data_IF_051217895993
#
_entry.id   IF_051217895993
#
_cell.length_a   1.000
_cell.length_b   1.000
_cell.length_c   1.000
_cell.angle_alpha   90.00
_cell.angle_beta   90.00
_cell.angle_gamma   90.00
#
_symmetry.space_group_name_H-M   'P 1'
#
loop_
_entity.id
_entity.type
_entity.pdbx_description
1 polymer ?
#
# COMPACT_ATOMS: atom_id res chain seq x y z
N UNK A 1 3.77 -17.44 -14.98
CA UNK A 1 3.11 -16.22 -14.42
C UNK A 1 3.23 -15.56 -13.08
N UNK A 2 3.69 -14.70 -13.16
CA UNK A 2 4.40 -14.58 -11.64
C UNK A 2 2.87 -13.83 -10.60
N UNK A 3 2.62 -14.08 -10.11
CA UNK A 3 1.33 -13.86 -8.96
C UNK A 3 1.78 -12.57 -8.04
N UNK A 4 0.56 -11.63 -8.13
CA UNK A 4 0.95 -10.45 -7.29
C UNK A 4 -0.31 -10.39 -6.59
N UNK A 5 0.03 -10.37 -5.19
CA UNK A 5 -1.13 -9.82 -3.62
C UNK A 5 -1.35 -8.19 -3.42
N UNK A 6 -2.17 -7.46 -3.61
CA UNK A 6 -2.39 -6.55 -3.35
C UNK A 6 -3.53 -6.21 -2.77
N UNK A 7 -2.95 -5.64 -1.46
CA UNK A 7 -4.23 -5.34 -0.31
C UNK A 7 -4.75 -4.08 -0.24
N UNK A 8 -6.38 -3.90 -0.20
CA UNK A 8 -6.68 -2.65 -0.36
C UNK A 8 -7.02 -2.38 -1.78
N UNK A 9 -6.95 -3.88 -2.54
CA UNK A 9 -7.71 -3.26 -4.40
C UNK A 9 -8.82 -3.02 -4.78
N UNK A 10 -9.64 -3.03 -3.83
CA UNK A 10 -10.62 -2.43 -4.30
C UNK A 10 -11.32 -0.97 -5.15
N UNK A 11 -10.42 0.19 -4.66
CA UNK A 11 -10.36 1.31 -5.21
C UNK A 11 -9.12 2.28 -4.96
N UNK A 12 -9.03 3.13 -5.42
CA UNK A 12 -7.90 4.37 -5.04
C UNK A 12 -6.49 3.78 -5.78
N UNK A 13 -5.64 3.87 -5.71
CA UNK A 13 -4.35 3.16 -5.58
C UNK A 13 -4.37 1.60 -5.90
N UNK A 14 -4.57 1.41 -4.97
CA UNK A 14 -4.83 -0.63 -4.91
C UNK A 14 -5.71 -0.39 -6.19
N UNK A 15 -6.50 -0.12 -6.80
CA UNK A 15 -7.61 -0.85 -8.00
C UNK A 15 -6.48 -0.08 -8.99
N UNK A 16 -5.95 1.03 -9.23
CA UNK A 16 -4.75 1.37 -10.18
C UNK A 16 -4.01 0.10 -10.53
N UNK A 17 -3.38 -0.06 -9.20
CA UNK A 17 -2.37 -1.28 -8.95
C UNK A 17 -3.00 -2.71 -9.75
N UNK A 18 -3.91 -3.19 -9.44
CA UNK A 18 -4.66 -4.25 -9.71
C UNK A 18 -4.91 -4.26 -11.54
N UNK A 19 -5.32 -3.01 -12.16
CA UNK A 19 -5.59 -3.39 -13.18
C UNK A 19 -4.26 -2.70 -13.79
N UNK A 20 -2.95 -2.35 -13.76
CA UNK A 20 -1.72 -2.06 -14.29
C UNK A 20 -1.01 -3.39 -14.06
N UNK A 21 -1.09 -4.54 -13.12
CA UNK A 21 -0.42 -5.59 -13.19
C UNK A 21 -1.51 -6.64 -13.91
N UNK A 22 -2.52 -6.56 -13.86
CA UNK A 22 -3.32 -7.37 -14.52
C UNK A 22 -3.07 -7.30 -16.37
N UNK A 23 -2.70 -5.75 -16.96
CA UNK A 23 -2.79 -5.63 -17.86
C UNK A 23 -1.60 -5.85 -18.04
N UNK A 24 -0.45 -5.97 -17.58
CA UNK A 24 0.72 -6.66 -17.93
C UNK A 24 1.07 -8.03 -17.72
N UNK A 25 -0.22 -8.72 -17.57
CA UNK A 25 -0.06 -10.34 -17.68
C UNK A 25 0.30 -11.16 -16.35
N UNK A 26 0.34 -10.30 -14.99
CA UNK A 26 -0.02 -10.93 -14.10
C UNK A 26 -1.14 -11.77 -13.34
N UNK A 27 -0.79 -12.50 -12.68
CA UNK A 27 -1.86 -13.24 -12.20
C UNK A 27 -2.40 -12.37 -10.94
N UNK A 28 -3.18 -11.64 -10.67
CA UNK A 28 -3.51 -10.83 -9.66
C UNK A 28 -4.60 -11.26 -8.79
N UNK A 29 -4.27 -11.20 -7.46
CA UNK A 29 -5.24 -11.75 -6.13
C UNK A 29 -5.40 -10.01 -5.34
N UNK A 30 -6.43 -9.67 -5.04
CA UNK A 30 -6.38 -8.29 -4.19
C UNK A 30 -7.37 -8.82 -2.97
N UNK A 31 -6.88 -8.17 -1.92
CA UNK A 31 -7.75 -7.91 -0.50
C UNK A 31 -8.55 -7.11 -0.64
N UNK A 32 -9.86 -6.76 0.08
CA UNK A 32 -10.73 -5.95 0.13
C UNK A 32 -11.54 -6.08 1.93
N UNK A 33 -11.82 -5.13 2.41
CA UNK A 33 -12.24 -5.41 3.32
C UNK A 33 -13.74 -5.17 3.33
N UNK A 34 -14.36 -4.39 3.02
CA UNK A 34 -15.97 -3.82 3.09
C UNK A 34 -16.62 -3.50 1.56
N UNK A 35 -15.98 -3.27 0.41
CA UNK A 35 -16.27 -2.20 -0.58
C UNK A 35 -16.59 -3.36 -1.86
N UNK A 36 -17.64 -4.30 -1.54
CA UNK A 36 -17.77 -5.42 -2.46
C UNK A 36 -18.55 -5.56 -3.71
N UNK A 37 -19.34 -4.20 -4.09
CA UNK A 37 -19.72 -4.04 -5.32
C UNK A 37 -18.10 -3.41 -6.24
N UNK A 38 -17.24 -2.55 -5.56
CA UNK A 38 -16.04 -1.57 -6.01
C UNK A 38 -15.40 -2.74 -6.14
N UNK A 39 -15.16 -3.66 -5.41
CA UNK A 39 -14.26 -5.26 -5.69
C UNK A 39 -14.60 -6.11 -7.04
N UNK A 40 -16.20 -5.92 -7.37
CA UNK A 40 -16.24 -7.15 -8.28
C UNK A 40 -16.16 -6.37 -9.29
N UNK A 41 -16.53 -4.65 -9.59
CA UNK A 41 -16.06 -4.17 -11.03
C UNK A 41 -14.46 -4.33 -11.31
N UNK A 42 -13.94 -3.82 -10.38
CA UNK A 42 -12.86 -4.52 -10.80
C UNK A 42 -12.31 -5.50 -10.53
N UNK A 43 -12.54 -6.40 -10.57
CA UNK A 43 -12.37 -8.50 -10.83
C UNK A 43 -13.03 -8.20 -12.25
N UNK A 44 -14.32 -8.15 -12.88
CA UNK A 44 -14.75 -8.12 -13.45
C UNK A 44 -13.97 -7.40 -14.66
N UNK A 45 -13.14 -6.34 -14.90
CA UNK A 45 -12.84 -5.40 -15.57
C UNK A 45 -11.30 -5.56 -15.99
N UNK A 46 -10.98 -6.72 -15.49
CA UNK A 46 -9.15 -7.15 -15.22
C UNK A 46 -9.43 -8.74 -15.04
N UNK A 47 -10.03 -9.08 -14.67
CA UNK A 47 -10.13 -11.10 -14.78
C UNK A 47 -8.96 -10.94 -13.25
N UNK A 48 -8.88 -10.05 -12.08
CA UNK A 48 -7.74 -10.33 -11.45
C UNK A 48 -9.48 -10.64 -9.90
N UNK A 49 -8.53 -11.50 -9.17
CA UNK A 49 -9.38 -12.48 -7.78
C UNK A 49 -9.79 -11.89 -6.77
N UNK A 50 -10.61 -11.06 -6.28
CA UNK A 50 -10.78 -10.53 -5.12
C UNK A 50 -11.22 -11.36 -3.88
N UNK A 51 -10.46 -11.12 -2.95
CA UNK A 51 -10.57 -11.95 -1.57
C UNK A 51 -11.18 -11.13 -0.48
N UNK A 52 -12.59 -11.11 -0.05
CA UNK A 52 -12.76 -10.46 1.33
C UNK A 52 -11.89 -11.15 2.51
N UNK A 53 -10.77 -10.36 3.10
CA UNK A 53 -10.52 -9.76 4.09
C UNK A 53 -9.96 -8.31 4.77
N UNK A 54 -10.27 -8.74 5.93
CA UNK A 54 -9.30 -7.16 7.30
C UNK A 54 -8.02 -7.62 7.45
N UNK A 55 -7.11 -7.08 6.60
CA UNK A 55 -5.97 -7.01 7.02
C UNK A 55 -5.38 -6.98 8.11
N UNK A 56 -6.56 -6.41 9.43
CA UNK A 56 -6.21 -6.29 11.12
C UNK A 56 -6.26 -7.78 11.53
N UNK A 57 -7.11 -8.43 10.85
CA UNK A 57 -7.71 -9.86 11.47
C UNK A 57 -6.33 -10.54 10.70
N UNK A 58 -5.40 -11.62 11.38
CA UNK A 58 -4.12 -12.47 11.32
C UNK A 58 -5.05 -13.60 11.12
N UNK A 59 -5.98 -14.02 11.27
CA UNK A 59 -6.21 -15.45 11.05
C UNK A 59 -7.45 -15.04 9.57
N UNK A 60 -7.97 -14.09 9.33
CA UNK A 60 -8.66 -13.82 8.00
C UNK A 60 -7.14 -13.91 7.13
N UNK A 61 -6.17 -13.25 7.13
CA UNK A 61 -5.18 -13.02 6.44
C UNK A 61 -4.44 -14.54 6.20
N UNK A 62 -4.43 -15.25 6.92
CA UNK A 62 -4.01 -16.59 6.50
C UNK A 62 -5.13 -17.56 6.13
N UNK A 63 -6.14 -17.59 6.02
CA UNK A 63 -7.22 -17.70 5.30
C UNK A 63 -7.36 -17.46 3.95
N UNK A 64 -6.94 -15.89 3.92
CA UNK A 64 -6.90 -15.54 2.46
C UNK A 64 -5.49 -16.26 1.34
N UNK A 65 -4.35 -15.78 2.69
CA UNK A 65 -3.47 -16.27 1.55
C UNK A 65 -3.23 -18.01 1.03
N UNK A 66 -3.93 -18.90 1.92
CA UNK A 66 -3.90 -20.27 1.72
C UNK A 66 -4.86 -20.91 0.84
N UNK A 67 -5.94 -20.00 0.06
CA UNK A 67 -6.16 -19.90 -1.40
C UNK A 67 -5.02 -19.36 -2.14
N UNK A 68 -4.08 -18.61 -2.15
CA UNK A 68 -3.43 -18.05 -3.37
C UNK A 68 -2.25 -19.33 -3.61
N UNK A 69 -2.46 -19.71 -4.82
CA UNK A 69 -1.09 -21.05 -4.80
C UNK A 69 0.45 -20.52 -4.68
N UNK A 70 1.03 -19.25 -4.93
CA UNK A 70 2.29 -18.98 -5.21
C UNK A 70 1.83 -17.60 -4.58
N UNK A 71 3.28 -16.91 -3.77
CA UNK A 71 3.18 -15.18 -3.72
C UNK A 71 4.59 -14.91 -4.26
N UNK A 72 4.62 -14.20 -5.30
CA UNK A 72 5.81 -13.83 -5.96
C UNK A 72 6.21 -12.62 -5.87
N UNK A 73 5.31 -11.36 -5.67
CA UNK A 73 4.96 -9.71 -5.39
C UNK A 73 3.94 -9.72 -4.27
N UNK A 74 4.51 -9.20 -3.69
CA UNK A 74 3.06 -8.64 -2.56
C UNK A 74 2.87 -7.03 -2.20
N UNK A 75 2.05 -6.29 -2.35
CA UNK A 75 2.00 -5.02 -2.40
C UNK A 75 0.67 -4.74 -1.28
N UNK A 76 1.55 -4.03 -0.23
CA UNK A 76 0.61 -3.80 1.13
C UNK A 76 0.13 -2.70 1.16
N UNK A 77 -0.72 -2.24 0.11
CA UNK A 77 -1.50 -1.01 0.25
C UNK A 77 -2.28 -0.70 1.15
N UNK A 78 -3.19 -1.67 1.70
CA UNK A 78 -4.14 -1.16 3.11
C UNK A 78 -4.06 -0.16 3.67
N UNK A 79 -4.82 0.40 3.67
CA UNK A 79 -3.92 1.83 4.91
C UNK A 79 -5.93 3.00 5.20
N UNK A 80 -6.12 2.87 6.31
CA UNK A 80 -6.55 3.67 6.38
C UNK A 80 -6.32 5.46 7.13
N UNK A 81 -6.67 6.62 6.97
CA UNK A 81 -6.43 7.79 7.76
C UNK A 81 -7.45 8.15 8.57
N UNK A 82 -7.07 9.02 9.69
CA UNK A 82 -7.69 9.86 10.66
C UNK A 82 -7.22 10.86 10.65
N UNK A 83 -8.05 11.84 10.28
CA UNK A 83 -7.94 13.40 10.91
C UNK A 83 -8.57 14.11 11.50
N UNK A 84 -7.81 14.72 12.40
CA UNK A 84 -8.27 14.73 14.16
C UNK A 84 -7.16 15.53 15.06
N UNK A 85 -7.24 16.34 16.07
CA UNK A 85 -6.37 16.59 17.02
C UNK A 85 -5.85 15.76 17.96
N UNK A 86 -4.50 15.34 18.06
CA UNK A 86 -3.67 14.32 19.05
C UNK A 86 -4.96 13.77 20.51
N UNK A 87 -5.52 15.02 20.53
CA UNK A 87 -6.10 15.27 21.87
C UNK A 87 -7.27 14.66 22.13
N UNK A 88 -7.92 14.60 20.92
CA UNK A 88 -9.35 14.15 20.68
C UNK A 88 -9.55 12.80 20.13
N UNK A 89 -8.10 12.43 20.05
CA UNK A 89 -8.16 10.67 19.32
C UNK A 89 -8.67 9.60 20.49
N UNK A 90 -9.55 9.07 20.38
CA UNK A 90 -9.49 7.68 21.12
C UNK A 90 -8.25 6.33 21.01
N UNK A 91 -8.24 5.76 22.52
CA UNK A 91 -7.34 4.68 21.89
C UNK A 91 -7.96 3.62 20.97
N UNK A 92 -9.03 3.20 20.86
CA UNK A 92 -9.57 2.37 19.80
C UNK A 92 -9.30 3.24 18.17
N UNK A 93 -9.40 4.70 18.38
CA UNK A 93 -8.82 4.70 16.64
C UNK A 93 -7.55 4.82 16.51
N UNK A 94 -6.63 5.07 17.70
CA UNK A 94 -5.18 4.84 17.56
C UNK A 94 -4.94 3.39 17.29
N UNK A 95 -5.85 2.70 17.97
CA UNK A 95 -5.30 1.10 17.94
C UNK A 95 -6.18 0.72 16.36
N UNK A 96 -6.56 1.14 15.77
CA UNK A 96 -7.07 0.19 14.44
C UNK A 96 -6.42 1.17 13.48
N UNK A 97 -6.17 2.34 13.28
CA UNK A 97 -5.12 2.78 12.80
C UNK A 97 -3.64 2.11 12.48
N UNK A 98 -3.03 1.57 13.76
CA UNK A 98 -1.65 0.55 14.06
C UNK A 98 -2.60 -0.58 13.41
N UNK A 99 -3.15 -1.41 14.36
CA UNK A 99 -3.74 -2.41 13.75
C UNK A 99 -3.97 -2.63 11.51
N UNK A 100 -4.02 -2.08 11.17
CA UNK A 100 -4.76 -1.89 9.67
C UNK A 100 -3.38 -1.44 9.15
N UNK A 101 -2.54 0.04 9.22
CA UNK A 101 -1.52 0.51 8.54
C UNK A 101 -0.10 -0.08 8.52
N UNK A 102 -0.12 -0.86 9.90
CA UNK A 102 1.06 -1.39 10.14
C UNK A 102 1.06 -2.67 10.44
N UNK A 103 0.06 -3.45 11.66
CA UNK A 103 0.14 -4.49 11.49
C UNK A 103 -0.37 -5.40 10.69
N UNK A 104 -1.42 -4.75 9.61
CA UNK A 104 -1.46 -5.57 8.43
C UNK A 104 -0.57 -5.83 7.57
N UNK A 105 0.19 -4.97 7.60
CA UNK A 105 1.30 -5.50 6.59
C UNK A 105 2.49 -6.68 7.58
N UNK A 106 2.70 -6.57 8.29
CA UNK A 106 3.21 -7.86 9.48
C UNK A 106 2.47 -9.33 8.89
N UNK A 107 1.28 -9.00 9.38
CA UNK A 107 0.24 -10.47 9.11
C UNK A 107 0.38 -10.88 7.49
N UNK A 108 0.53 -9.63 6.66
CA UNK A 108 0.81 -10.32 5.19
C UNK A 108 1.94 -10.59 4.76
N UNK A 109 3.03 -10.12 5.23
CA UNK A 109 4.71 -10.39 5.10
C UNK A 109 4.67 -11.86 5.81
N UNK A 110 4.22 -11.95 7.01
CA UNK A 110 4.66 -13.29 7.42
C UNK A 110 3.40 -14.68 6.80
N UNK A 111 2.18 -14.22 6.09
CA UNK A 111 1.92 -15.26 5.18
C UNK A 111 2.38 -15.45 4.05
N UNK A 112 3.09 -14.31 3.36
CA UNK A 112 3.52 -14.65 1.76
C UNK A 112 5.08 -15.19 2.35
N UNK A 113 5.15 -15.04 3.71
CA UNK A 113 7.46 -15.75 3.97
C UNK A 113 6.81 -17.31 3.38
N UNK A 114 6.67 -17.84 3.80
CA UNK A 114 6.30 -19.88 2.84
C UNK A 114 7.03 -19.82 1.81
N UNK A 115 6.31 -18.90 1.13
CA UNK A 115 6.37 -18.65 -0.41
C UNK A 115 7.88 -18.18 -1.26
N UNK A 116 8.01 -16.91 -0.80
CA UNK A 116 9.10 -16.38 -1.04
C UNK A 116 9.92 -17.35 -0.38
N UNK A 117 10.58 -18.28 0.80
CA UNK A 117 11.26 -18.85 0.99
C UNK A 117 11.54 -20.63 -0.09
N UNK A 118 10.53 -20.47 -0.30
CA UNK A 118 10.41 -22.02 -0.70
C UNK A 118 11.35 -21.20 -2.41
N UNK A 119 11.17 -20.67 -2.66
CA UNK A 119 11.67 -20.20 -4.62
C UNK A 119 12.98 -18.98 -4.15
N UNK A 120 13.17 -18.50 -2.94
CA UNK A 120 14.56 -17.61 -2.40
C UNK A 120 14.30 -16.42 -3.59
N UNK A 121 13.10 -16.34 -3.81
CA UNK A 121 12.64 -14.99 -5.01
C UNK A 121 11.62 -14.56 -4.15
N UNK A 122 11.41 -12.76 -3.89
CA UNK A 122 10.22 -12.09 -3.63
C UNK A 122 10.39 -10.62 -3.87
N UNK A 123 9.36 -9.94 -3.92
CA UNK A 123 9.21 -9.18 -3.78
C UNK A 123 7.93 -8.07 -2.94
N UNK A 124 8.49 -7.15 -1.96
CA UNK A 124 7.75 -6.76 -1.23
C UNK A 124 7.73 -5.07 -1.49
N UNK A 125 6.62 -4.64 -1.56
CA UNK A 125 5.94 -3.33 -1.75
C UNK A 125 5.34 -2.71 -0.73
N UNK A 126 5.79 -1.74 0.23
CA UNK A 126 4.85 -1.04 1.28
C UNK A 126 4.06 0.35 0.74
N UNK A 127 3.16 0.55 0.87
CA UNK A 127 3.15 2.28 0.74
C UNK A 127 2.89 3.24 1.95
N UNK A 128 3.35 3.50 2.45
CA UNK A 128 4.00 4.87 3.19
C UNK A 128 3.01 6.13 2.60
N UNK A 129 3.65 7.01 2.81
CA UNK A 129 3.33 8.71 2.67
C UNK A 129 3.81 9.38 2.61
N UNK A 130 3.95 10.77 1.78
CA UNK A 130 4.90 11.52 2.70
C UNK A 130 4.45 12.02 4.18
N UNK A 131 3.68 12.09 4.32
CA UNK A 131 3.23 12.23 6.16
C UNK A 131 3.94 11.40 6.93
N UNK A 132 4.41 9.92 6.30
CA UNK A 132 5.22 9.27 7.11
C UNK A 132 7.14 9.52 7.00
N UNK A 133 7.65 10.73 5.91
CA UNK A 133 8.76 11.83 5.61
C UNK A 133 8.96 12.82 6.82
N UNK A 134 8.08 13.44 6.87
CA UNK A 134 8.09 15.15 7.89
C UNK A 134 6.97 14.73 8.61
N UNK A 135 5.55 14.21 8.56
CA UNK A 135 4.74 14.37 9.76
C UNK A 135 3.65 15.57 9.07
N UNK A 136 2.88 15.66 9.83
CA UNK A 136 1.25 16.41 8.99
C UNK A 136 0.61 16.76 10.62
N UNK A 137 0.19 18.05 10.85
CA UNK A 137 -0.73 18.52 11.85
C UNK A 137 -2.41 18.07 11.46
N UNK A 138 -3.15 17.98 12.62
CA UNK A 138 -4.10 16.78 12.38
C UNK A 138 -4.20 15.45 12.21
N UNK A 139 -3.07 14.87 11.31
CA UNK A 139 -3.03 13.75 11.26
C UNK A 139 -1.69 12.87 12.07
N UNK A 140 -1.58 13.13 13.27
CA UNK A 140 -0.28 12.84 13.84
C UNK A 140 -0.22 10.90 13.88
N UNK A 141 -1.37 10.20 14.35
CA UNK A 141 -1.30 8.84 14.09
C UNK A 141 -1.38 8.35 13.21
N UNK A 142 -2.01 8.76 11.61
CA UNK A 142 -0.86 8.60 10.27
C UNK A 142 -0.07 8.69 10.05
N UNK A 143 1.13 9.63 10.66
CA UNK A 143 2.02 9.99 10.19
C UNK A 143 3.00 9.12 10.72
N UNK A 144 2.72 8.74 12.14
CA UNK A 144 3.42 7.58 13.03
C UNK A 144 3.38 6.15 12.53
N UNK A 145 2.32 6.18 11.90
CA UNK A 145 1.81 4.44 11.08
C UNK A 145 2.88 4.66 9.77
N UNK A 146 2.70 5.56 9.24
CA UNK A 146 3.15 5.77 7.68
C UNK A 146 5.42 5.76 7.92
N UNK A 147 4.90 6.61 9.01
CA UNK A 147 6.80 6.40 9.78
C UNK A 147 7.37 5.21 10.02
N UNK A 148 6.67 4.16 10.48
CA UNK A 148 6.80 3.31 10.78
C UNK A 148 6.67 1.88 9.61
N UNK A 149 6.18 2.26 8.75
CA UNK A 149 6.17 1.65 7.68
C UNK A 149 7.34 1.88 7.12
N UNK A 150 7.76 2.67 6.68
CA UNK A 150 9.39 3.44 6.16
C UNK A 150 10.68 2.52 7.17
N UNK A 151 10.50 2.68 8.15
CA UNK A 151 11.34 2.21 9.26
C UNK A 151 11.20 0.49 8.95
N UNK A 152 10.03 -0.15 8.82
CA UNK A 152 9.73 -1.66 8.75
C UNK A 152 10.15 -2.12 7.83
N UNK A 153 10.19 -1.19 6.50
CA UNK A 153 10.64 -1.55 4.83
C UNK A 153 12.07 -1.76 5.05
N UNK A 154 12.82 -0.71 5.57
CA UNK A 154 14.05 -0.63 5.59
C UNK A 154 15.03 -2.36 6.56
N UNK A 155 13.91 -2.34 7.20
CA UNK A 155 14.52 -3.39 8.74
C UNK A 155 14.29 -4.71 7.66
N UNK A 156 13.09 -4.53 6.91
CA UNK A 156 12.86 -6.36 6.25
C UNK A 156 13.70 -6.63 5.05
N UNK A 157 14.00 -5.33 4.34
CA UNK A 157 14.85 -5.27 3.41
C UNK A 157 16.57 -5.83 3.94
N UNK A 158 16.78 -5.40 5.27
CA UNK A 158 18.37 -6.09 5.97
C UNK A 158 18.63 -7.77 5.70
N UNK A 159 16.74 -7.81 6.80
CA UNK A 159 16.26 -9.22 7.38
C UNK A 159 16.52 -10.21 5.94
N UNK A 160 15.67 -10.02 5.16
CA UNK A 160 15.10 -10.35 3.82
C UNK A 160 15.87 -10.59 2.30
N UNK A 161 16.70 -9.66 2.46
CA UNK A 161 17.74 -9.62 1.26
C UNK A 161 18.73 -10.94 1.31
N UNK A 162 19.41 -11.29 2.23
CA UNK A 162 19.96 -13.12 2.16
C UNK A 162 19.42 -13.70 1.38
N UNK A 163 17.69 -13.85 1.76
CA UNK A 163 17.17 -15.15 1.24
C UNK A 163 16.44 -14.84 -0.32
N UNK A 164 17.13 -13.70 -0.78
CA UNK A 164 16.46 -12.71 -2.47
C UNK A 164 15.52 -12.22 -2.55
N UNK A 165 14.55 -11.71 -1.16
CA UNK A 165 13.39 -11.25 -0.76
C UNK A 165 13.88 -9.73 -0.92
N UNK A 166 13.43 -8.90 -2.07
CA UNK A 166 13.51 -7.62 -2.03
C UNK A 166 12.40 -7.00 -1.22
N UNK A 167 12.95 -5.88 -0.73
CA UNK A 167 11.45 -4.93 0.39
C UNK A 167 11.72 -3.31 -0.39
N UNK A 168 10.86 -2.63 -1.20
CA UNK A 168 10.55 -1.56 -0.85
C UNK A 168 9.71 -0.43 -0.90
N UNK A 169 9.28 0.44 -0.74
CA UNK A 169 8.73 1.01 -0.35
C UNK A 169 7.85 2.57 -0.91
N UNK A 170 6.87 2.64 -1.50
CA UNK A 170 6.11 3.37 -2.12
C UNK A 170 5.96 4.94 -1.35
N UNK A 171 5.76 5.98 -0.89
CA UNK A 171 5.66 7.10 -0.14
C UNK A 171 5.08 8.21 -1.35
N UNK A 172 3.75 8.21 -1.71
CA UNK A 172 2.53 9.22 -1.90
C UNK A 172 2.29 10.41 -1.65
N UNK A 173 2.70 11.29 -2.59
CA UNK A 173 1.66 12.67 -1.75
C UNK A 173 0.53 12.94 -1.80
N UNK A 174 -0.61 13.76 -2.39
CA UNK A 174 -1.52 14.17 -2.30
C UNK A 174 -2.01 13.74 -3.93
N UNK A 175 -2.86 12.34 -3.81
CA UNK A 175 -3.44 11.35 -4.53
C UNK A 175 -4.74 11.59 -4.96
N UNK A 176 -4.95 11.70 -6.07
CA UNK A 176 -6.98 12.09 -6.41
C UNK A 176 -7.77 10.79 -6.18
N UNK A 177 -7.76 10.66 -5.06
CA UNK A 177 -8.56 9.58 -4.54
C UNK A 177 -9.82 9.32 -3.30
N UNK A 178 -10.70 8.51 -3.00
CA UNK A 178 -11.58 8.71 -1.81
C UNK A 178 -11.38 9.64 -1.03
N UNK A 179 -10.26 9.14 -0.22
CA UNK A 179 -9.26 9.67 0.67
C UNK A 179 -9.44 11.03 0.97
N UNK A 180 -9.52 11.86 -0.47
CA UNK A 180 -9.29 13.03 -0.51
C UNK A 180 -10.91 13.49 -0.41
N UNK A 181 -11.67 12.80 -0.88
CA UNK A 181 -13.03 13.34 -1.24
C UNK A 181 -13.64 14.54 -0.22
N UNK A 182 -13.73 14.16 1.54
CA UNK A 182 -14.02 15.42 1.80
C UNK A 182 -13.52 16.64 2.64
N UNK A 183 -12.09 16.75 1.56
CA UNK A 183 -11.06 17.88 1.30
C UNK A 183 -11.90 19.02 0.77
N UNK A 184 -11.90 20.24 1.50
CA UNK A 184 -12.67 21.13 0.36
C UNK A 184 -11.82 21.75 -0.37
N UNK A 185 -12.35 22.03 -1.77
CA UNK A 185 -11.55 22.41 -3.15
C UNK A 185 -10.67 23.39 -2.92
N UNK A 186 -10.98 24.64 -1.90
CA UNK A 186 -9.88 25.36 -2.18
C UNK A 186 -8.66 24.84 -1.31
N UNK A 187 -8.46 23.99 -0.58
CA UNK A 187 -7.67 23.40 0.41
C UNK A 187 -6.68 22.66 -0.78
N UNK A 188 -7.92 21.69 -1.97
CA UNK A 188 -7.16 21.21 -2.89
C UNK A 188 -6.28 22.07 -3.79
N UNK A 189 -6.97 22.73 -4.08
CA UNK A 189 -6.22 23.78 -5.73
C UNK A 189 -4.91 24.50 -4.28
N UNK A 190 -4.92 24.72 -2.85
CA UNK A 190 -3.84 24.92 -2.88
C UNK A 190 -2.34 23.74 -2.57
N UNK A 191 -2.92 22.56 -2.26
CA UNK A 191 -2.29 21.74 -2.38
C UNK A 191 -1.62 21.28 -3.83
N UNK A 192 -2.69 21.49 -4.66
CA UNK A 192 -2.05 21.72 -6.06
C UNK A 192 -1.02 22.56 -6.62
N UNK A 193 -0.99 23.52 -6.05
CA UNK A 193 -0.11 24.72 -6.08
C UNK A 193 1.34 24.50 -5.44
N UNK A 194 0.84 24.26 -4.26
CA UNK A 194 2.42 23.83 -3.72
C UNK A 194 2.79 22.28 -4.22
N UNK A 195 2.28 22.22 -4.97
CA UNK A 195 2.88 20.63 -5.66
C UNK A 195 3.76 20.88 -7.05
N UNK A 196 5.11 21.27 -6.35
CA UNK A 196 6.00 21.48 -7.72
C UNK A 196 5.78 21.03 -9.36
N UNK A 197 5.52 20.08 -9.88
CA UNK A 197 4.66 19.35 -11.06
C UNK A 197 3.33 20.36 -11.38
N UNK A 198 2.44 21.12 -10.65
CA UNK A 198 2.15 21.99 -10.78
C UNK A 198 0.35 20.86 -11.19
N UNK A 199 0.43 19.80 -10.50
CA UNK A 199 -0.68 18.97 -10.62
C UNK A 199 -0.59 17.83 -9.18
N UNK A 200 -1.84 17.40 -8.98
CA UNK A 200 -1.81 16.04 -8.06
C UNK A 200 -1.51 15.17 -8.76
N UNK A 201 -1.02 14.11 -7.57
CA UNK A 201 -0.95 12.65 -8.23
C UNK A 201 -2.43 11.84 -8.73
N UNK A 202 -1.77 11.17 -9.65
CA UNK A 202 -3.19 10.57 -9.95
C UNK A 202 -2.75 8.62 -9.72
N UNK A 203 -3.95 7.78 -9.04
CA UNK A 203 -3.53 6.65 -8.41
C UNK A 203 -2.71 5.61 -9.10
N UNK A 204 -2.48 6.02 -11.01
CA UNK A 204 -1.81 5.42 -12.10
C UNK A 204 -0.21 5.69 -11.68
N UNK A 205 -0.14 7.16 -11.12
CA UNK A 205 1.54 7.90 -10.83
C UNK A 205 2.35 6.98 -10.08
N UNK A 206 1.41 6.21 -8.81
CA UNK A 206 1.65 5.41 -7.91
C UNK A 206 1.44 4.26 -8.35
N UNK A 207 0.84 3.43 -8.78
CA UNK A 207 0.85 2.06 -9.85
C UNK A 207 2.11 1.53 -10.69
N UNK A 208 2.41 2.74 -11.12
CA UNK A 208 3.98 2.51 -12.06
C UNK A 208 4.79 2.40 -11.64
N UNK A 209 5.11 3.43 -10.57
CA UNK A 209 6.34 3.34 -9.62
C UNK A 209 6.20 1.86 -8.83
N UNK A 210 5.23 1.34 -8.12
CA UNK A 210 4.66 -0.03 -7.69
C UNK A 210 5.25 -1.12 -9.13
N UNK A 211 5.18 -1.35 -10.09
CA UNK A 211 5.65 -2.13 -11.26
C UNK A 211 6.90 -1.60 -11.53
N UNK A 212 7.77 -0.17 -11.45
CA UNK A 212 8.80 -0.62 -11.49
C UNK A 212 9.87 -0.62 -10.58
N UNK A 213 9.30 -0.94 -8.89
CA UNK A 213 10.33 -1.43 -8.07
C UNK A 213 10.14 -2.78 -7.88
N UNK A 214 8.66 -3.73 -8.37
CA UNK A 214 8.39 -4.99 -8.51
C UNK A 214 9.61 -5.58 -9.65
N UNK A 215 10.21 -4.81 -10.85
CA UNK A 215 10.97 -5.72 -11.81
C UNK A 215 12.29 -5.24 -11.31
N UNK A 216 12.73 -4.33 -10.40
CA UNK A 216 14.13 -3.41 -10.41
C UNK A 216 14.79 -4.67 -9.19
N UNK A 217 15.57 -5.73 -9.78
CA UNK A 217 15.76 -6.46 -9.34
C UNK A 217 17.12 -5.90 -8.21
N UNK A 218 17.37 -4.60 -8.48
CA UNK A 218 19.18 -4.16 -7.60
C UNK A 218 18.44 -3.34 -6.62
N UNK A 219 17.24 -3.32 -6.70
CA UNK A 219 16.87 -2.35 -6.00
C UNK A 219 16.32 -3.00 -4.67
N UNK A 220 16.82 -2.62 -3.23
CA UNK A 220 15.74 -2.56 -2.29
C UNK A 220 15.86 -1.54 -0.97
N UNK A 221 15.44 -1.72 0.23
CA UNK A 221 15.20 -0.64 1.24
C UNK A 221 15.17 0.53 0.72
N UNK A 222 14.53 0.65 -0.24
CA UNK A 222 14.02 2.19 -0.83
C UNK A 222 12.91 2.62 -0.29
N UNK A 223 12.47 4.01 -0.36
CA UNK A 223 11.26 5.08 -0.14
C UNK A 223 11.38 5.66 -1.52
N UNK A 224 10.78 5.09 -1.84
CA UNK A 224 10.30 6.22 -3.20
C UNK A 224 9.15 7.07 -3.69
N UNK A 225 10.00 8.43 -3.28
CA UNK A 225 8.51 9.64 -2.89
C UNK A 225 8.18 9.77 -4.44
N UNK A 226 6.72 9.80 -4.20
CA UNK A 226 5.60 10.00 -5.65
C UNK A 226 4.48 10.66 -5.35
N UNK A 227 5.31 12.14 -5.38
CA UNK A 227 4.42 13.18 -4.64
C UNK A 227 4.45 14.66 -4.92
N UNK A 228 5.49 14.13 -6.93
CA UNK A 228 5.26 15.62 -7.55
C UNK A 228 6.38 16.77 -7.29
N UNK A 229 7.64 16.49 -6.06
CA UNK A 229 8.36 17.44 -5.07
C UNK A 229 7.84 18.00 -4.40
N UNK A 230 6.46 17.65 -3.97
CA UNK A 230 5.89 18.45 -2.60
C UNK A 230 7.13 18.23 -1.84
N UNK A 231 7.75 17.07 -1.30
CA UNK A 231 8.27 17.10 -0.42
C UNK A 231 9.71 16.30 -1.16
N UNK A 232 10.77 16.97 -0.83
CA UNK A 232 12.07 16.70 -1.36
C UNK A 232 13.29 15.87 -0.13
#
# INVERSE_FOLDING_TARGET
>A
MATVVITGGSRGIGAAAVRLFAEKGYRVYFLYEKEHAAAKAVAESTGAIPICCDVADGEAVKAAFSQIPNVDILICNAGIVHVGLMSQMTDAQWDRIFDVNVKGIFHCVNAAMPAFLQTHQGCVITVSSMWGQVGASCEAAYSATKGAVIALTKALAQELGPSGIRVNCVAPGVIQTDMCADVAPDIMEDLKEQTPVGRLGEPEDVAKAMLYLSEADFVTGQVLPVNGGFII
#
